data_IF_099119228176
#
_entry.id   IF_099119228176
#
_cell.length_a   1.000
_cell.length_b   1.000
_cell.length_c   1.000
_cell.angle_alpha   90.00
_cell.angle_beta   90.00
_cell.angle_gamma   90.00
#
_symmetry.space_group_name_H-M   'P 1'
#
loop_
_entity.id
_entity.type
_entity.pdbx_description
1 polymer ?
#
# COMPACT_ATOMS: atom_id res chain seq x y z
N UNK A 1 25.19 41.00 -3.81
CA UNK A 1 24.63 39.91 -4.24
C UNK A 1 24.88 38.44 -4.68
N UNK A 2 26.38 38.50 -4.97
CA UNK A 2 27.02 37.41 -5.15
C UNK A 2 27.25 36.13 -3.73
N UNK A 3 27.58 36.62 -2.84
CA UNK A 3 27.55 36.18 -1.21
C UNK A 3 25.81 35.61 -0.88
N UNK A 4 25.08 36.60 -1.08
CA UNK A 4 23.27 36.29 -0.87
C UNK A 4 22.81 35.08 -1.79
N UNK A 5 22.99 34.54 -2.79
CA UNK A 5 22.90 33.64 -3.42
C UNK A 5 23.95 32.55 -3.27
N UNK A 6 25.00 32.55 -3.07
CA UNK A 6 25.92 31.24 -2.36
C UNK A 6 25.57 30.72 -1.18
N UNK A 7 24.80 31.93 0.21
CA UNK A 7 24.02 31.59 1.11
C UNK A 7 22.84 31.19 0.94
N UNK A 8 22.31 31.52 0.25
CA UNK A 8 20.64 30.75 -0.29
C UNK A 8 20.99 29.14 -0.50
N UNK A 9 21.57 29.19 -1.57
CA UNK A 9 21.90 27.74 -2.59
C UNK A 9 22.65 26.51 -1.25
N UNK A 10 23.84 27.48 0.07
CA UNK A 10 23.98 26.21 0.80
C UNK A 10 22.76 26.34 1.84
N UNK A 11 21.67 27.33 2.08
CA UNK A 11 20.84 26.82 2.98
C UNK A 11 19.88 25.83 2.57
N UNK A 12 19.38 26.37 1.17
CA UNK A 12 18.42 25.45 0.59
C UNK A 12 19.06 23.99 0.38
N UNK A 13 20.25 23.27 0.23
CA UNK A 13 21.15 22.22 0.00
C UNK A 13 21.14 21.89 1.62
N UNK A 14 20.93 22.43 2.54
CA UNK A 14 21.23 21.74 3.98
C UNK A 14 20.19 21.51 4.50
N UNK A 15 19.02 22.47 4.15
CA UNK A 15 17.65 22.26 4.96
C UNK A 15 16.80 21.16 3.97
N UNK A 16 17.01 21.25 3.41
CA UNK A 16 16.62 19.92 2.38
C UNK A 16 16.68 18.52 2.67
N UNK A 17 17.88 17.99 3.29
CA UNK A 17 17.77 16.55 4.08
C UNK A 17 17.49 16.79 5.45
N UNK A 18 17.42 17.51 6.21
CA UNK A 18 16.89 17.80 7.58
C UNK A 18 15.16 17.92 7.69
N UNK A 19 14.43 18.21 6.45
CA UNK A 19 12.95 18.65 6.40
C UNK A 19 12.67 16.82 6.12
N UNK A 20 13.46 16.16 5.95
CA UNK A 20 12.94 14.79 5.46
C UNK A 20 13.36 14.07 6.85
N UNK A 21 13.84 14.30 7.65
CA UNK A 21 14.54 13.76 9.35
C UNK A 21 13.77 14.06 10.17
N UNK A 22 12.46 15.09 9.85
CA UNK A 22 11.61 15.16 10.97
C UNK A 22 10.22 14.67 11.28
N UNK A 23 10.11 13.72 10.99
CA UNK A 23 8.54 13.11 10.70
C UNK A 23 9.21 11.45 11.23
N UNK A 24 10.00 11.32 12.09
CA UNK A 24 9.81 9.99 13.22
C UNK A 24 9.09 9.87 14.53
N UNK A 25 7.81 9.80 14.68
CA UNK A 25 7.26 10.10 15.58
C UNK A 25 7.83 8.56 16.43
N UNK A 26 7.69 9.32 17.92
CA UNK A 26 7.91 8.48 18.76
C UNK A 26 7.15 7.26 19.29
N UNK A 27 7.61 5.90 19.04
CA UNK A 27 6.64 4.60 19.45
C UNK A 27 6.96 4.85 21.13
N UNK A 28 6.15 5.05 22.05
CA UNK A 28 6.26 4.62 23.35
C UNK A 28 5.38 2.73 22.91
N UNK A 29 6.78 2.44 23.74
CA UNK A 29 6.54 0.82 24.12
C UNK A 29 5.81 0.42 25.28
N UNK A 30 4.26 -0.33 24.42
CA UNK A 30 3.27 -0.50 25.67
C UNK A 30 3.91 -2.20 25.99
N UNK A 31 4.71 -2.48 26.97
CA UNK A 31 4.80 -3.68 27.31
C UNK A 31 3.21 -4.33 27.60
N UNK A 32 2.91 -5.30 27.09
CA UNK A 32 1.44 -6.17 26.98
C UNK A 32 1.49 -7.48 26.26
N UNK A 33 2.55 -8.43 26.80
CA UNK A 33 3.17 -9.45 26.56
C UNK A 33 1.39 -10.53 26.83
N UNK A 34 1.16 -10.88 25.93
CA UNK A 34 -0.19 -11.59 25.21
C UNK A 34 0.55 -12.55 24.24
N UNK A 35 0.41 -13.54 24.80
CA UNK A 35 0.95 -15.28 24.18
C UNK A 35 0.10 -15.44 22.68
N UNK A 36 0.33 -14.47 21.54
CA UNK A 36 0.02 -15.18 20.45
C UNK A 36 0.50 -16.15 20.41
N UNK A 37 -0.36 -17.00 19.05
CA UNK A 37 -0.55 -19.00 18.97
C UNK A 37 1.04 -18.64 17.70
N UNK A 38 2.08 -19.54 17.60
CA UNK A 38 3.50 -19.55 17.13
C UNK A 38 2.86 -19.53 15.34
N UNK A 39 2.00 -19.72 14.65
CA UNK A 39 1.77 -19.48 13.53
C UNK A 39 1.09 -18.24 13.08
N UNK A 40 0.71 -16.93 14.23
CA UNK A 40 0.47 -16.16 13.67
C UNK A 40 1.46 -15.13 13.66
N UNK A 41 2.64 -15.42 14.61
CA UNK A 41 4.34 -14.33 14.37
C UNK A 41 4.28 -14.91 13.14
N UNK A 42 4.98 -15.95 12.32
CA UNK A 42 5.17 -16.01 11.59
C UNK A 42 4.52 -15.42 10.15
N UNK A 43 2.95 -14.79 10.06
CA UNK A 43 2.48 -14.70 9.12
C UNK A 43 2.62 -13.38 9.43
N UNK A 44 2.39 -12.27 10.40
CA UNK A 44 3.27 -11.30 10.81
C UNK A 44 4.43 -10.65 10.94
N UNK A 45 5.23 -11.53 11.08
CA UNK A 45 6.48 -11.13 10.50
C UNK A 45 7.02 -11.15 8.95
N UNK A 46 6.71 -12.03 8.46
CA UNK A 46 7.28 -12.34 7.05
C UNK A 46 5.81 -10.96 6.15
N UNK A 47 4.65 -10.46 6.60
CA UNK A 47 4.24 -9.41 6.11
C UNK A 47 4.72 -8.30 6.72
N UNK A 48 5.35 -7.87 8.11
CA UNK A 48 6.14 -6.61 8.26
C UNK A 48 7.64 -6.52 7.46
N UNK A 49 8.15 -7.68 7.14
CA UNK A 49 9.47 -8.03 6.40
C UNK A 49 8.75 -7.36 4.90
N UNK A 50 7.91 -7.49 4.31
CA UNK A 50 7.68 -7.16 2.72
C UNK A 50 7.02 -5.95 2.84
N UNK A 51 6.58 -4.82 3.90
CA UNK A 51 6.45 -3.33 4.17
C UNK A 51 7.93 -3.04 4.07
N UNK A 52 8.65 -3.51 5.60
CA UNK A 52 9.98 -3.11 5.40
C UNK A 52 11.11 -3.12 3.89
N UNK A 53 10.59 -4.49 3.27
CA UNK A 53 11.32 -4.41 2.15
C UNK A 53 11.39 -3.18 1.12
N UNK A 54 9.77 -3.08 0.64
CA UNK A 54 8.91 -1.76 -0.02
C UNK A 54 9.81 -0.53 0.38
N UNK A 55 9.37 -0.17 1.86
CA UNK A 55 9.69 1.07 2.78
C UNK A 55 11.83 1.16 2.40
N UNK A 56 12.14 -0.40 2.82
CA UNK A 56 13.77 -0.17 2.81
C UNK A 56 14.24 0.01 1.16
N UNK A 57 13.26 0.04 0.35
CA UNK A 57 13.61 0.42 -1.10
C UNK A 57 13.39 1.27 -1.84
N UNK A 58 12.50 1.84 -1.37
CA UNK A 58 12.21 3.08 -1.41
C UNK A 58 12.92 4.27 -1.03
N UNK A 59 13.11 4.23 0.19
CA UNK A 59 14.01 5.03 1.29
C UNK A 59 16.17 4.84 0.32
N UNK A 60 16.37 3.41 0.13
CA UNK A 60 17.63 3.28 -0.43
C UNK A 60 17.43 4.37 -1.79
N UNK A 61 16.60 3.88 -2.52
CA UNK A 61 16.56 4.67 -3.75
C UNK A 61 16.66 6.22 -3.65
N UNK A 62 15.67 6.78 -2.84
CA UNK A 62 15.93 8.18 -2.40
C UNK A 62 17.07 8.34 -1.96
N UNK A 63 17.69 7.74 -1.25
CA UNK A 63 18.71 8.06 -0.55
C UNK A 63 20.04 8.44 -1.24
N UNK A 64 20.40 7.24 -2.23
CA UNK A 64 21.17 7.23 -3.15
C UNK A 64 21.08 8.43 -4.25
N UNK A 65 19.44 8.92 -4.56
CA UNK A 65 18.96 9.90 -5.43
C UNK A 65 19.76 10.93 -5.08
N UNK A 66 19.26 11.55 -3.21
CA UNK A 66 19.52 12.26 -2.27
C UNK A 66 20.86 12.76 -2.16
N UNK A 67 22.43 11.56 -1.96
CA UNK A 67 23.58 11.72 -2.15
C UNK A 67 23.81 12.28 -3.50
N UNK A 68 23.50 11.92 -4.56
CA UNK A 68 23.88 12.02 -5.60
C UNK A 68 23.75 13.79 -6.32
N UNK A 69 22.32 13.97 -5.77
CA UNK A 69 21.61 15.22 -6.03
C UNK A 69 22.69 16.55 -4.74
N UNK A 70 22.98 16.25 -3.82
CA UNK A 70 24.08 16.72 -3.12
C UNK A 70 25.63 17.03 -3.91
N UNK A 71 25.86 16.00 -4.60
CA UNK A 71 27.12 15.50 -4.95
C UNK A 71 27.16 16.81 -6.20
N UNK A 72 26.14 16.40 -7.20
CA UNK A 72 25.78 17.48 -8.33
C UNK A 72 26.15 19.06 -7.81
N UNK A 73 25.13 18.89 -6.64
CA UNK A 73 24.82 20.71 -6.13
C UNK A 73 25.99 21.14 -5.70
N UNK A 74 27.32 20.33 -5.24
CA UNK A 74 28.51 20.59 -4.98
C UNK A 74 29.41 21.07 -6.04
N UNK A 75 29.48 20.15 -6.67
CA UNK A 75 30.21 20.00 -8.19
C UNK A 75 29.69 21.71 -8.96
N UNK A 76 28.61 21.80 -9.39
CA UNK A 76 27.73 22.72 -10.08
C UNK A 76 28.47 24.26 -8.89
N UNK A 77 28.22 24.18 -8.07
CA UNK A 77 28.26 25.42 -6.98
C UNK A 77 30.12 25.58 -7.29
N UNK A 78 31.06 24.44 -7.25
CA UNK A 78 32.30 24.83 -7.65
C UNK A 78 32.58 25.02 -9.25
N UNK A 79 31.70 24.56 -10.45
CA UNK A 79 31.53 25.03 -11.55
C UNK A 79 31.14 26.97 -11.39
N UNK A 80 30.59 26.96 -10.67
CA UNK A 80 29.72 28.50 -10.55
C UNK A 80 30.92 29.74 -9.68
N UNK A 81 31.42 28.96 -8.83
CA UNK A 81 32.32 29.77 -8.20
C UNK A 81 33.93 30.04 -8.59
N UNK A 82 34.04 29.61 -9.71
CA UNK A 82 35.54 29.74 -10.56
C UNK A 82 35.45 31.04 -11.00
N UNK A 83 35.90 32.07 -10.59
CA UNK A 83 36.19 33.56 -10.61
C UNK A 83 37.51 33.71 -11.63
N UNK A 84 38.38 32.85 -11.80
CA UNK A 84 39.40 33.04 -12.72
C UNK A 84 38.82 32.18 -14.43
N UNK A 85 39.59 32.18 -15.40
CA UNK A 85 39.66 31.48 -16.73
C UNK A 85 40.05 29.89 -16.20
N UNK A 86 39.15 28.87 -15.74
CA UNK A 86 39.29 27.67 -15.48
C UNK A 86 40.16 26.90 -16.05
N UNK A 87 41.54 26.24 -15.58
CA UNK A 87 42.23 25.31 -16.45
C UNK A 87 41.12 24.57 -17.43
N UNK A 88 42.05 24.28 -18.68
CA UNK A 88 41.01 22.96 -19.29
C UNK A 88 41.16 21.65 -18.55
N UNK A 89 41.94 21.43 -17.83
CA UNK A 89 41.95 20.20 -17.10
C UNK A 89 40.97 20.41 -16.08
N UNK A 90 40.60 21.13 -15.22
CA UNK A 90 39.59 21.75 -13.96
C UNK A 90 38.28 21.27 -15.09
N UNK A 91 38.16 22.22 -15.81
CA UNK A 91 36.60 21.88 -17.01
C UNK A 91 36.49 20.44 -17.12
N UNK A 92 37.80 19.27 -17.75
CA UNK A 92 37.22 18.34 -18.17
C UNK A 92 36.72 17.06 -16.44
N UNK A 93 37.63 17.45 -15.42
CA UNK A 93 37.42 16.73 -14.49
C UNK A 93 35.76 16.69 -13.84
N UNK A 94 35.22 18.28 -13.71
CA UNK A 94 33.99 18.64 -13.57
C UNK A 94 33.25 18.39 -14.06
N UNK A 95 33.36 18.22 -15.58
CA UNK A 95 32.35 17.46 -16.61
C UNK A 95 32.14 15.94 -16.22
N UNK A 96 33.64 15.07 -15.98
CA UNK A 96 33.73 13.96 -16.04
C UNK A 96 32.84 13.52 -14.60
N UNK A 97 33.10 13.93 -13.32
CA UNK A 97 32.87 14.06 -12.28
C UNK A 97 30.93 14.23 -12.31
N UNK A 98 30.56 15.10 -12.98
CA UNK A 98 28.82 15.54 -12.93
C UNK A 98 28.19 14.08 -14.06
N UNK A 99 29.61 13.97 -14.93
CA UNK A 99 28.93 12.46 -16.16
C UNK A 99 28.73 11.11 -15.13
N UNK A 100 30.18 10.60 -14.23
CA UNK A 100 29.73 9.69 -13.69
C UNK A 100 28.73 9.48 -12.18
N UNK A 101 28.68 10.80 -12.00
CA UNK A 101 27.46 10.57 -10.64
C UNK A 101 26.25 10.41 -11.38
N UNK A 102 25.27 11.12 -12.36
CA UNK A 102 24.32 11.19 -13.49
C UNK A 102 24.74 9.53 -13.51
N UNK A 103 25.30 9.18 -14.25
CA UNK A 103 25.69 8.05 -15.19
C UNK A 103 25.59 6.97 -14.31
N UNK A 104 26.02 6.69 -12.99
CA UNK A 104 26.25 5.93 -11.78
C UNK A 104 24.64 5.91 -11.33
N UNK A 105 24.34 6.56 -10.86
CA UNK A 105 22.86 7.22 -10.69
C UNK A 105 21.61 6.68 -11.27
N UNK A 106 21.83 6.92 -12.56
CA UNK A 106 20.98 6.40 -13.53
C UNK A 106 20.68 4.86 -14.02
N UNK A 107 22.29 4.25 -13.93
CA UNK A 107 22.90 3.07 -14.26
C UNK A 107 21.86 1.96 -12.71
N UNK A 108 22.27 2.91 -11.64
CA UNK A 108 21.72 2.19 -10.48
C UNK A 108 20.22 2.16 -10.44
N UNK A 109 19.51 3.53 -10.27
CA UNK A 109 18.03 3.34 -10.52
C UNK A 109 17.08 2.19 -11.19
N UNK A 110 17.98 2.36 -12.90
CA UNK A 110 17.43 1.56 -13.74
C UNK A 110 17.41 0.13 -13.40
N UNK A 111 19.01 -0.06 -12.98
CA UNK A 111 18.99 -1.38 -13.19
C UNK A 111 18.26 -2.23 -11.40
N UNK A 112 18.00 -1.39 -10.45
CA UNK A 112 17.08 -1.62 -9.33
C UNK A 112 15.39 -1.67 -10.50
N UNK A 113 14.96 -0.91 -11.06
CA UNK A 113 13.96 -1.04 -11.78
C UNK A 113 13.81 -2.51 -12.23
N UNK A 114 14.49 -2.69 -13.05
CA UNK A 114 14.55 -4.06 -13.70
C UNK A 114 14.53 -4.96 -12.93
N UNK A 115 15.27 -5.21 -11.87
CA UNK A 115 15.50 -6.28 -10.85
C UNK A 115 13.91 -6.33 -10.41
N UNK A 116 13.51 -5.50 -10.29
CA UNK A 116 12.39 -5.51 -9.42
C UNK A 116 11.25 -6.37 -10.07
N UNK A 117 11.21 -6.05 -11.49
CA UNK A 117 9.91 -5.72 -12.86
C UNK A 117 10.47 -7.71 -13.16
N UNK A 118 11.72 -7.94 -13.14
CA UNK A 118 12.38 -9.46 -13.55
C UNK A 118 11.76 -10.44 -12.15
N UNK A 119 12.06 -10.08 -11.19
CA UNK A 119 11.66 -10.96 -9.62
C UNK A 119 9.96 -10.99 -9.41
N UNK A 120 9.25 -9.89 -10.76
CA UNK A 120 7.52 -9.82 -9.86
C UNK A 120 7.36 -11.30 -10.41
N UNK A 121 6.39 -11.63 -9.65
CA UNK A 121 5.32 -12.74 -10.22
C UNK A 121 4.43 -12.74 -11.06
N UNK A 122 3.93 -11.30 -11.40
CA UNK A 122 3.28 -10.70 -12.47
C UNK A 122 3.57 -10.63 -13.56
N UNK A 123 4.80 -10.49 -13.98
CA UNK A 123 5.86 -10.26 -14.59
C UNK A 123 6.10 -8.63 -15.25
N UNK A 124 5.56 -7.92 -14.34
CA UNK A 124 5.54 -6.41 -14.16
C UNK A 124 4.44 -5.86 -13.05
N UNK A 125 4.71 -4.53 -13.34
CA UNK A 125 3.26 -4.06 -12.78
C UNK A 125 1.76 -3.90 -12.52
N UNK A 126 0.98 -3.94 -11.91
CA UNK A 126 -0.06 -4.30 -12.06
C UNK A 126 -1.01 -3.10 -11.67
N UNK A 127 -1.74 -3.51 -11.82
CA UNK A 127 -3.28 -2.15 -11.59
C UNK A 127 -4.72 -3.18 -11.13
N UNK A 128 -4.80 -3.56 -9.79
CA UNK A 128 -5.75 -4.36 -9.94
C UNK A 128 -6.93 -3.81 -8.57
N UNK A 129 -8.04 -4.21 -8.98
CA UNK A 129 -9.02 -3.31 -8.16
C UNK A 129 -10.26 -4.65 -7.73
N UNK A 130 -10.27 -4.79 -6.11
CA UNK A 130 -11.71 -5.03 -5.61
C UNK A 130 -12.50 -4.09 -4.99
N UNK A 131 -13.58 -3.78 -4.86
CA UNK A 131 -14.51 -3.35 -4.04
C UNK A 131 -14.60 -4.28 -2.87
N UNK A 132 -14.56 -3.30 -1.92
CA UNK A 132 -14.97 -4.39 -0.05
C UNK A 132 -16.09 -3.35 0.20
N UNK A 133 -16.72 -3.96 1.32
CA UNK A 133 -17.45 -3.02 2.92
C UNK A 133 -17.31 -4.36 3.94
N UNK A 134 -17.08 -3.08 4.80
CA UNK A 134 -17.14 -4.30 6.11
C UNK A 134 -18.19 -3.50 7.04
N UNK A 135 -18.46 -4.97 7.83
CA UNK A 135 -19.85 -4.88 8.83
C UNK A 135 -19.46 -5.49 10.06
N UNK A 136 -20.04 -4.48 11.58
CA UNK A 136 -19.77 -5.19 12.37
C UNK A 136 -21.16 -5.05 12.90
N UNK A 137 -21.86 -6.30 13.84
CA UNK A 137 -23.38 -6.75 14.21
C UNK A 137 -24.55 -5.24 13.32
N UNK A 138 -24.26 -5.97 12.02
CA UNK A 138 -25.29 -5.48 11.02
C UNK A 138 -25.11 -4.00 10.40
N UNK A 139 -23.75 -3.37 11.35
CA UNK A 139 -24.25 -2.08 10.78
C UNK A 139 -22.70 -2.06 9.91
N UNK A 140 -22.58 -1.18 8.71
CA UNK A 140 -21.02 -1.15 8.05
C UNK A 140 -20.50 -0.20 8.99
N UNK A 141 -19.15 -0.71 8.79
CA UNK A 141 -18.28 0.28 8.84
C UNK A 141 -17.19 0.94 7.98
N UNK A 142 -17.24 2.54 8.25
CA UNK A 142 -16.17 3.52 7.14
C UNK A 142 -14.74 3.10 7.44
N UNK A 143 -13.97 3.20 6.48
CA UNK A 143 -12.53 3.32 6.68
C UNK A 143 -11.90 4.86 7.31
N UNK A 144 -11.08 5.32 7.87
CA UNK A 144 -10.46 6.25 8.34
C UNK A 144 -9.98 6.95 6.70
N UNK A 145 -10.45 8.05 6.55
CA UNK A 145 -10.54 9.29 5.29
C UNK A 145 -9.23 9.19 5.44
N UNK A 146 -8.69 9.46 3.71
CA UNK A 146 -7.20 10.54 3.70
C UNK A 146 -7.20 11.31 3.94
N UNK A 147 -5.95 12.37 4.69
CA UNK A 147 -6.13 13.50 5.12
C UNK A 147 -4.85 14.27 4.68
N UNK A 148 -4.75 15.59 4.50
CA UNK A 148 -3.68 16.43 3.77
C UNK A 148 -3.53 16.40 2.30
N UNK A 149 -2.34 16.23 2.05
CA UNK A 149 -1.62 16.32 1.00
C UNK A 149 -1.80 15.10 0.27
N UNK A 150 -1.91 14.13 0.97
CA UNK A 150 -2.19 12.56 0.32
C UNK A 150 -3.23 12.36 -0.07
N UNK A 151 -3.95 11.81 -0.94
CA UNK A 151 -4.93 11.32 -1.29
C UNK A 151 -5.44 9.53 -0.91
N UNK A 152 -4.82 8.80 -0.61
CA UNK A 152 -4.81 7.88 0.14
C UNK A 152 -4.02 6.81 1.45
N UNK A 153 -4.61 6.42 1.79
CA UNK A 153 -4.40 5.96 2.75
C UNK A 153 -3.70 3.90 2.76
N UNK A 154 -2.32 3.94 3.12
CA UNK A 154 -1.86 2.81 2.43
C UNK A 154 -0.40 2.51 2.24
N UNK A 155 0.00 1.69 1.09
CA UNK A 155 1.19 1.84 1.06
C UNK A 155 1.25 2.26 -0.50
N UNK A 156 2.56 2.25 -1.01
CA UNK A 156 2.77 2.42 -2.83
C UNK A 156 2.00 1.57 -3.35
N UNK A 157 2.40 0.18 -2.91
CA UNK A 157 1.33 -1.17 -3.51
C UNK A 157 0.06 -1.30 -3.53
N UNK A 158 -0.02 -1.00 -1.96
CA UNK A 158 -1.51 -1.25 -1.39
C UNK A 158 -2.02 -0.44 -0.35
N UNK A 159 -3.54 0.46 -1.18
CA UNK A 159 -3.75 1.18 -0.80
C UNK A 159 -5.46 1.73 -0.89
N UNK A 160 -6.49 2.63 -0.40
CA UNK A 160 -7.74 2.96 -1.01
C UNK A 160 -7.70 4.12 -0.82
N UNK A 161 -8.62 4.84 -1.40
CA UNK A 161 -8.74 6.33 -2.15
C UNK A 161 -10.25 6.88 -1.54
N UNK A 162 -10.69 6.36 -0.48
CA UNK A 162 -11.89 6.50 0.09
C UNK A 162 -12.97 6.45 -0.97
N UNK A 163 -12.88 5.27 -1.39
CA UNK A 163 -13.79 4.95 -2.52
C UNK A 163 -14.25 3.59 -2.47
N UNK A 164 -13.95 2.76 -1.17
CA UNK A 164 -14.83 1.74 -1.03
C UNK A 164 -13.69 0.41 -1.46
N UNK A 165 -12.77 0.65 -1.99
CA UNK A 165 -12.08 0.01 -3.02
C UNK A 165 -10.31 -0.74 -2.55
N UNK A 166 -9.98 -1.85 -2.77
CA UNK A 166 -8.67 -2.45 -2.83
C UNK A 166 -8.12 -1.59 -4.01
N UNK A 167 -6.73 -1.20 -3.93
CA UNK A 167 -5.90 -1.00 -4.88
C UNK A 167 -4.91 -1.71 -5.00
N UNK A 168 -4.49 -2.56 -5.71
CA UNK A 168 -3.15 -3.24 -5.74
C UNK A 168 -2.29 -2.35 -7.29
N UNK A 169 -1.24 -1.75 -6.65
CA UNK A 169 -0.60 -0.87 -8.22
C UNK A 169 0.66 -0.98 -7.97
N UNK A 170 1.31 -1.61 -8.52
CA UNK A 170 2.53 -1.92 -8.78
C UNK A 170 3.27 -3.12 -8.90
N UNK A 171 5.04 -3.25 -8.37
CA UNK A 171 5.28 -4.70 -8.77
C UNK A 171 4.97 -5.78 -7.84
N UNK A 172 3.95 -6.83 -7.90
CA UNK A 172 3.95 -7.87 -6.76
C UNK A 172 5.17 -8.88 -7.19
N UNK A 173 6.11 -9.20 -5.85
CA UNK A 173 7.00 -10.03 -5.99
C UNK A 173 6.41 -10.94 -5.29
N UNK A 174 5.19 -11.26 -4.62
CA UNK A 174 4.77 -12.39 -3.69
C UNK A 174 3.14 -11.91 -3.05
N UNK A 175 2.50 -13.19 -3.20
CA UNK A 175 1.17 -13.29 -3.19
C UNK A 175 0.89 -13.08 -1.83
N UNK A 176 1.73 -12.99 -0.57
CA UNK A 176 1.23 -12.92 0.16
C UNK A 176 1.54 -11.35 0.56
N UNK A 177 2.06 -10.54 -0.03
CA UNK A 177 2.17 -9.07 0.14
C UNK A 177 1.10 -8.23 -0.30
N UNK A 178 -0.07 -8.55 -1.12
CA UNK A 178 -1.47 -8.55 -1.90
C UNK A 178 -2.73 -9.40 -1.44
N UNK A 179 -2.45 -9.91 0.07
CA UNK A 179 -3.30 -10.35 0.50
C UNK A 179 -4.34 -9.81 1.31
N UNK A 180 -5.71 -10.07 1.51
CA UNK A 180 -6.42 -9.13 2.46
C UNK A 180 -6.13 -8.96 3.85
N UNK A 181 -5.14 -9.87 4.78
CA UNK A 181 -4.14 -9.50 5.41
C UNK A 181 -3.50 -8.44 5.33
N UNK A 182 -2.80 -8.14 4.34
CA UNK A 182 -1.71 -7.71 4.02
C UNK A 182 -2.78 -5.68 3.81
N UNK A 183 -3.44 -5.60 3.26
CA UNK A 183 -3.88 -4.47 2.98
C UNK A 183 -4.75 -4.33 3.94
N UNK A 184 -5.15 -5.07 5.57
CA UNK A 184 -5.87 -4.28 6.54
C UNK A 184 -4.44 -3.83 7.06
N UNK A 185 -2.86 -4.17 7.16
CA UNK A 185 -2.06 -4.20 7.61
C UNK A 185 -1.57 -2.52 6.94
N UNK A 186 -1.29 -3.11 5.87
CA UNK A 186 -1.42 -1.71 4.95
C UNK A 186 -1.80 0.03 5.60
N UNK A 187 -3.32 -0.64 5.90
CA UNK A 187 -3.64 0.98 6.53
C UNK A 187 -4.29 0.82 7.69
N UNK A 188 -3.09 0.20 8.46
CA UNK A 188 -3.36 0.45 9.82
C UNK A 188 -3.94 -0.02 10.55
N UNK A 189 -4.67 -1.16 10.22
CA UNK A 189 -5.62 -2.11 10.94
C UNK A 189 -4.57 -2.93 10.88
N UNK A 190 -5.72 -4.92 11.09
CA UNK A 190 -5.51 -5.69 11.40
C UNK A 190 -6.69 -6.72 11.27
N UNK A 191 -6.11 -8.08 10.52
CA UNK A 191 -6.42 -9.09 9.93
C UNK A 191 -6.02 -10.77 10.27
N UNK A 192 -6.42 -11.20 11.41
CA UNK A 192 -6.34 -12.65 12.37
C UNK A 192 -7.03 -13.70 11.39
N UNK A 193 -7.19 -14.95 12.66
CA UNK A 193 -7.77 -15.93 12.49
C UNK A 193 -8.90 -15.76 13.81
N UNK A 194 -8.68 -14.99 14.97
CA UNK A 194 -9.75 -14.44 15.98
C UNK A 194 -10.17 -13.23 15.99
N UNK A 195 -10.11 -12.44 14.45
CA UNK A 195 -10.82 -11.24 14.44
C UNK A 195 -10.00 -10.25 13.50
N UNK A 196 -10.59 -9.39 13.66
CA UNK A 196 -10.17 -8.00 12.82
C UNK A 196 -9.98 -6.71 13.58
N UNK A 197 -9.11 -5.80 13.50
CA UNK A 197 -8.88 -4.26 13.52
C UNK A 197 -9.14 -3.48 12.51
N UNK A 198 -10.09 -2.59 12.49
CA UNK A 198 -10.15 -1.55 11.51
C UNK A 198 -9.88 -0.03 11.82
N UNK A 199 -9.23 0.56 10.81
CA UNK A 199 -9.19 1.95 11.24
C UNK A 199 -10.45 2.75 10.69
N UNK A 200 -11.21 3.49 11.59
CA UNK A 200 -12.15 4.13 11.02
C UNK A 200 -11.92 5.58 11.89
N UNK A 201 -12.57 6.55 11.25
CA UNK A 201 -12.64 7.81 11.59
C UNK A 201 -12.97 8.25 13.29
N UNK A 202 -13.40 6.79 13.77
CA UNK A 202 -13.41 7.23 15.36
C UNK A 202 -12.33 6.41 16.26
N UNK A 203 -10.87 5.68 15.17
CA UNK A 203 -10.16 5.33 16.16
C UNK A 203 -10.44 4.03 15.45
N UNK A 204 -9.15 2.73 16.29
CA UNK A 204 -8.99 1.68 16.05
C UNK A 204 -10.27 0.65 16.45
N UNK A 205 -11.14 0.56 15.72
CA UNK A 205 -12.41 -0.52 16.05
C UNK A 205 -11.89 -2.01 15.94
N UNK A 206 -11.52 -2.95 17.25
CA UNK A 206 -11.43 -4.11 17.49
C UNK A 206 -12.99 -5.08 17.64
N UNK A 207 -12.75 -6.17 16.83
CA UNK A 207 -13.43 -6.98 16.92
C UNK A 207 -13.16 -8.60 17.18
N UNK A 208 -13.04 -9.21 18.08
CA UNK A 208 -12.77 -10.35 18.48
C UNK A 208 -13.97 -11.67 18.22
N UNK A 209 -13.74 -12.72 17.75
CA UNK A 209 -14.43 -14.08 17.25
C UNK A 209 -15.08 -14.57 18.97
N UNK A 210 -16.42 -14.64 19.23
CA UNK A 210 -17.32 -14.87 20.45
C UNK A 210 -17.26 -13.81 21.18
N UNK A 211 -16.82 -12.03 20.66
CA UNK A 211 -17.10 -11.44 21.34
C UNK A 211 -18.91 -10.72 21.25
N UNK A 212 -19.76 -10.65 22.34
CA UNK A 212 -21.38 -10.58 22.35
C UNK A 212 -21.00 -8.90 21.16
N UNK A 213 -22.88 -9.10 20.18
CA UNK A 213 -22.78 -8.21 19.46
C UNK A 213 -23.62 -7.42 20.61
N UNK A 214 -24.38 -6.17 19.87
CA UNK A 214 -25.54 -5.47 21.16
C UNK A 214 -26.41 -6.20 21.66
N UNK A 215 -27.00 -6.87 20.21
CA UNK A 215 -28.36 -7.98 20.29
C UNK A 215 -28.23 -9.38 21.48
N UNK A 216 -26.89 -9.27 22.14
CA UNK A 216 -26.39 -10.47 22.55
C UNK A 216 -25.93 -11.23 22.11
N UNK A 217 -26.16 -11.69 20.51
CA UNK A 217 -25.56 -13.02 19.84
C UNK A 217 -23.80 -12.79 19.53
N UNK A 218 -23.57 -14.07 19.48
CA UNK A 218 -21.80 -14.12 19.28
C UNK A 218 -21.72 -13.87 17.65
N UNK A 219 -20.64 -12.91 18.34
CA UNK A 219 -20.17 -12.53 16.77
C UNK A 219 -18.81 -13.06 16.46
N UNK A 220 -18.79 -13.46 14.95
CA UNK A 220 -17.68 -14.40 14.12
C UNK A 220 -17.59 -13.30 13.24
N UNK A 221 -16.13 -13.15 12.64
CA UNK A 221 -15.85 -12.69 11.73
C UNK A 221 -15.59 -13.82 10.81
N UNK A 222 -16.31 -13.34 9.41
CA UNK A 222 -16.82 -14.04 8.28
C UNK A 222 -16.67 -13.19 6.94
N UNK A 223 -15.56 -13.56 5.73
CA UNK A 223 -15.51 -12.89 4.90
C UNK A 223 -16.39 -13.71 3.76
N UNK A 224 -16.49 -12.90 2.75
CA UNK A 224 -17.23 -13.90 1.55
C UNK A 224 -16.82 -12.75 0.47
N UNK A 225 -17.05 -13.29 -1.00
CA UNK A 225 -16.39 -12.91 -1.86
C UNK A 225 -17.06 -12.99 -3.21
N UNK A 226 -17.88 -12.12 -3.84
CA UNK A 226 -18.39 -12.55 -5.04
C UNK A 226 -17.40 -12.09 -6.32
N UNK A 227 -17.35 -13.40 -7.51
CA UNK A 227 -16.36 -13.05 -7.91
C UNK A 227 -17.17 -13.98 -9.69
N UNK A 228 -16.97 -13.00 -10.50
CA UNK A 228 -17.02 -13.06 -12.11
C UNK A 228 -16.83 -14.77 -12.57
N UNK A 229 -17.63 -15.69 -12.90
CA UNK A 229 -17.48 -16.66 -13.35
C UNK A 229 -16.95 -17.31 -14.69
N UNK A 230 -18.09 -16.51 -15.32
CA UNK A 230 -17.91 -16.33 -17.17
C UNK A 230 -18.08 -14.65 -17.24
N UNK A 231 -16.90 -14.67 -17.57
CA UNK A 231 -17.23 -13.16 -18.71
C UNK A 231 -17.98 -13.13 -19.73
N UNK A 232 -18.28 -14.38 -19.91
CA UNK A 232 -18.81 -14.23 -21.51
C UNK A 232 -20.52 -14.73 -21.39
N UNK A 233 -21.15 -15.20 -20.35
CA UNK A 233 -22.35 -15.32 -19.68
C UNK A 233 -22.88 -14.36 -18.58
N UNK A 234 -21.47 -13.69 -18.52
CA UNK A 234 -21.56 -12.21 -17.39
C UNK A 234 -22.12 -12.90 -16.04
N UNK A 235 -21.59 -14.53 -15.88
CA UNK A 235 -22.30 -14.66 -14.58
C UNK A 235 -21.66 -14.54 -13.09
N UNK A 236 -21.73 -14.31 -12.04
CA UNK A 236 -21.14 -14.07 -10.76
C UNK A 236 -21.53 -14.81 -9.76
N UNK A 237 -20.70 -15.79 -8.95
CA UNK A 237 -21.33 -16.79 -7.81
C UNK A 237 -20.27 -16.17 -6.44
N UNK A 238 -21.04 -16.31 -5.97
CA UNK A 238 -20.10 -16.45 -4.31
C UNK A 238 -19.87 -17.09 -3.75
N UNK A 239 -18.67 -17.06 -2.76
CA UNK A 239 -18.11 -18.18 -2.13
C UNK A 239 -17.67 -17.37 -0.73
N UNK A 240 -17.55 -18.50 0.53
CA UNK A 240 -17.16 -17.97 1.69
C UNK A 240 -15.94 -18.61 2.07
N UNK A 241 -15.52 -17.47 2.25
CA UNK A 241 -13.40 -17.81 2.64
C UNK A 241 -13.26 -18.58 3.54
N UNK A 242 -12.69 -19.36 3.21
CA UNK A 242 -12.28 -20.34 4.74
C UNK A 242 -11.23 -19.69 5.13
N UNK A 243 -10.17 -18.93 5.02
CA UNK A 243 -9.05 -18.09 5.29
C UNK A 243 -9.21 -16.78 4.90
N UNK A 244 -9.63 -15.66 5.08
CA UNK A 244 -9.90 -14.30 4.76
C UNK A 244 -8.30 -13.73 4.46
N UNK A 245 -7.45 -14.42 5.52
CA UNK A 245 -6.55 -13.71 5.21
C UNK A 245 -5.82 -14.16 4.30
N UNK A 246 -5.71 -15.12 3.64
CA UNK A 246 -4.56 -15.47 2.39
C UNK A 246 -5.53 -15.32 1.37
N UNK A 247 -6.67 -14.72 1.36
CA UNK A 247 -7.33 -14.04 -0.08
C UNK A 247 -6.48 -12.93 -0.31
N UNK A 248 -6.59 -13.54 -1.94
CA UNK A 248 -5.79 -12.30 -2.66
C UNK A 248 -7.14 -11.81 -4.07
N UNK A 249 -7.18 -10.74 -4.18
CA UNK A 249 -7.95 -10.20 -5.20
C UNK A 249 -7.18 -10.69 -6.64
N UNK A 250 -8.68 -11.05 -7.52
CA UNK A 250 -8.45 -11.17 -8.85
C UNK A 250 -7.98 -10.32 -9.73
N UNK A 251 -7.10 -10.25 -10.38
CA UNK A 251 -6.05 -9.75 -11.27
C UNK A 251 -6.63 -8.98 -12.31
N UNK A 252 -7.87 -7.84 -12.03
CA UNK A 252 -8.83 -6.90 -12.80
C UNK A 252 -8.69 -5.53 -12.30
N UNK A 253 -8.44 -4.53 -13.72
CA UNK A 253 -8.52 -2.98 -13.27
C UNK A 253 -9.94 -2.41 -13.26
N UNK A 254 -11.13 -3.06 -13.66
CA UNK A 254 -12.35 -2.82 -13.32
C UNK A 254 -13.04 -3.46 -12.27
N UNK A 255 -14.15 -2.75 -11.51
CA UNK A 255 -14.82 -3.87 -10.77
C UNK A 255 -16.60 -3.81 -11.14
N UNK A 256 -17.11 -4.50 -11.60
CA UNK A 256 -16.70 -6.11 -12.07
C UNK A 256 -15.49 -5.99 -13.36
N UNK A 257 -15.15 -6.91 -13.53
CA UNK A 257 -14.95 -8.53 -12.87
C UNK A 257 -14.37 -8.24 -11.75
N UNK A 258 -13.32 -7.32 -11.41
CA UNK A 258 -12.69 -7.35 -9.91
C UNK A 258 -13.75 -7.67 -9.18
N UNK A 259 -13.54 -8.39 -8.02
CA UNK A 259 -14.09 -8.77 -7.06
C UNK A 259 -15.25 -8.00 -6.30
N UNK A 260 -15.71 -8.45 -5.25
CA UNK A 260 -16.09 -7.92 -4.36
C UNK A 260 -16.19 -8.35 -3.05
N UNK A 261 -15.85 -7.89 -2.32
CA UNK A 261 -15.39 -8.92 -0.92
C UNK A 261 -16.16 -7.79 0.14
N UNK A 262 -17.16 -9.03 0.81
CA UNK A 262 -17.65 -8.51 1.95
C UNK A 262 -16.94 -9.28 3.34
N UNK A 263 -16.77 -8.09 4.21
CA UNK A 263 -16.42 -8.84 5.32
C UNK A 263 -17.17 -8.41 6.76
N UNK A 264 -17.74 -9.32 7.50
CA UNK A 264 -19.22 -9.16 8.61
C UNK A 264 -18.43 -10.20 9.78
N UNK A 265 -18.18 -9.15 11.03
CA UNK A 265 -18.28 -9.51 12.37
C UNK A 265 -19.84 -9.83 12.40
N UNK A 266 -20.27 -10.84 12.92
CA UNK A 266 -21.83 -10.99 13.77
C UNK A 266 -22.03 -12.70 13.45
N UNK A 267 -23.25 -12.90 13.70
CA UNK A 267 -23.86 -14.65 13.45
C UNK A 267 -23.52 -15.18 12.83
N UNK A 268 -22.62 -16.59 12.64
CA UNK A 268 -22.44 -17.26 11.64
C UNK A 268 -23.35 -17.48 11.15
N UNK A 269 -22.75 -17.36 9.39
CA UNK A 269 -23.89 -17.74 8.04
C UNK A 269 -23.09 -18.35 7.21
N UNK A 270 -23.44 -19.08 6.20
CA UNK A 270 -23.39 -19.50 5.03
C UNK A 270 -23.18 -19.04 3.72
N UNK A 271 -23.92 -17.74 3.81
CA UNK A 271 -24.07 -16.93 3.06
C UNK A 271 -24.00 -15.29 3.04
N UNK A 272 -23.32 -14.42 2.48
CA UNK A 272 -23.71 -12.71 2.39
C UNK A 272 -25.17 -12.71 1.50
N UNK A 273 -25.96 -11.61 1.86
CA UNK A 273 -26.96 -10.58 1.30
C UNK A 273 -26.53 -9.53 0.65
N UNK A 274 -25.20 -9.13 1.35
CA UNK A 274 -24.58 -7.87 0.59
C UNK A 274 -24.16 -7.73 -0.74
N UNK A 275 -24.01 -6.74 -0.91
CA UNK A 275 -23.13 -6.56 -3.17
C UNK A 275 -21.95 -5.37 -2.55
N UNK A 276 -21.33 -5.20 -3.74
CA UNK A 276 -21.01 -3.93 -3.47
C UNK A 276 -21.16 -2.99 -4.53
N UNK A 277 -21.62 -1.45 -4.40
CA UNK A 277 -22.45 -0.57 -5.36
C UNK A 277 -22.32 -0.56 -6.59
N UNK A 278 -21.06 -0.98 -6.81
CA UNK A 278 -20.51 -1.08 -8.66
C UNK A 278 -21.02 -2.89 -8.75
N UNK A 279 -20.80 -3.78 -8.50
CA UNK A 279 -21.65 -4.83 -8.45
C UNK A 279 -22.95 -5.19 -8.65
N UNK A 280 -23.66 -3.70 -7.64
CA UNK A 280 -25.36 -4.09 -7.85
C UNK A 280 -25.70 -3.18 -9.34
N UNK A 281 -24.61 -1.89 -9.52
CA UNK A 281 -25.28 -1.21 -10.77
C UNK A 281 -24.87 -2.00 -11.91
N UNK A 282 -23.68 -3.05 -11.92
CA UNK A 282 -23.83 -4.19 -12.69
C UNK A 282 -24.84 -4.85 -13.28
N UNK A 283 -25.28 -5.71 -12.18
CA UNK A 283 -26.90 -6.20 -12.06
C UNK A 283 -28.17 -5.34 -12.71
N UNK A 284 -27.96 -4.17 -11.84
CA UNK A 284 -29.11 -3.38 -12.21
C UNK A 284 -29.29 -3.55 -13.61
N UNK A 285 -28.01 -2.85 -14.81
CA UNK A 285 -27.97 -2.62 -15.83
C UNK A 285 -28.05 -4.05 -16.81
N UNK A 286 -28.24 -5.54 -16.04
CA UNK A 286 -27.96 -6.35 -16.99
C UNK A 286 -26.50 -6.88 -17.66
N UNK A 287 -25.37 -6.23 -17.49
CA UNK A 287 -24.37 -6.04 -17.60
C UNK A 287 -23.63 -7.56 -16.77
N UNK A 288 -24.12 -7.96 -15.67
CA UNK A 288 -23.79 -9.04 -14.99
C UNK A 288 -25.32 -9.31 -14.28
N UNK A 289 -24.91 -11.12 -14.57
CA UNK A 289 -25.92 -11.86 -13.79
C UNK A 289 -25.71 -12.92 -12.71
N UNK A 290 -26.19 -12.98 -11.86
CA UNK A 290 -26.16 -13.48 -9.96
C UNK A 290 -27.39 -14.57 -9.98
N UNK A 291 -27.21 -15.75 -10.73
CA UNK A 291 -28.55 -16.36 -10.17
C UNK A 291 -29.02 -16.40 -9.17
N UNK A 292 -28.44 -16.78 -7.98
CA UNK A 292 -28.54 -16.78 -6.32
C UNK A 292 -29.17 -15.17 -6.39
N UNK A 293 -29.22 -14.26 -6.22
CA UNK A 293 -30.10 -12.97 -6.22
C UNK A 293 -31.32 -13.22 -6.95
N UNK A 294 -32.23 -12.78 -6.15
CA UNK A 294 -33.83 -12.68 -6.42
C UNK A 294 -33.93 -11.70 -8.14
#
# INVERSE_FOLDING_TARGET
MRTLFVVLVITAALVAPFLVLAHGGETEEADHEEMLPLHEEEATEAQGLSLAREIAFSNNNLRIAGIAGIILAFLVAIAMVQTKPASERSKRILFWAIVVVVGTTTIYLAGTTIYLNLSSITGGPVHWHADFRIFACGNELELEQSEGISNRVGTGTFHHHDDNRVHIEGVVTSLREVSLQSFFSAIGGRLTQSGITVPTAQGLETFLNNEPCPDGTRGALQAFVWKVTDLDARTATQEKLEDPRSYVPSPHSQVPPGDCLILEFGPQKDRTDKLCPFWQIAVDKGELIIPSLP
#
